data_IF_292108118104
#
_entry.id   IF_292108118104
#
_cell.length_a   1.000
_cell.length_b   1.000
_cell.length_c   1.000
_cell.angle_alpha   90.00
_cell.angle_beta   90.00
_cell.angle_gamma   90.00
#
_symmetry.space_group_name_H-M   'P 1'
#
loop_
_entity.id
_entity.type
_entity.pdbx_description
1 polymer ?
#
# COMPACT_ATOMS: atom_id res chain seq x y z
N UNK A 1 -6.89 -25.94 20.10
CA UNK A 1 -7.07 -24.23 19.83
C UNK A 1 -6.04 -23.54 20.11
N UNK A 2 -5.09 -23.30 19.13
CA UNK A 2 -3.92 -22.59 19.20
C UNK A 2 -4.08 -21.22 19.50
N UNK A 3 -3.72 -20.36 21.20
CA UNK A 3 -4.15 -19.02 21.20
C UNK A 3 -2.82 -18.20 20.99
N UNK A 4 -3.97 -17.28 20.12
CA UNK A 4 -2.80 -15.40 19.77
C UNK A 4 -2.55 -15.29 21.01
N UNK A 5 -1.29 -14.81 21.37
CA UNK A 5 -1.04 -13.76 22.58
C UNK A 5 -0.70 -12.65 22.26
N UNK A 6 -2.19 -11.92 21.59
CA UNK A 6 -1.56 -10.70 20.95
C UNK A 6 -1.98 -9.16 22.44
N UNK A 7 -1.20 -9.16 23.06
CA UNK A 7 -1.40 -8.39 23.88
C UNK A 7 -1.60 -6.47 23.94
N UNK A 8 -1.55 -6.77 22.57
CA UNK A 8 -1.13 -5.10 22.30
C UNK A 8 -2.11 -4.63 21.16
N UNK A 9 -2.96 -5.83 20.84
CA UNK A 9 -4.00 -4.88 19.47
C UNK A 9 -5.86 -4.78 20.30
N UNK A 10 -6.44 -3.65 20.64
CA UNK A 10 -7.48 -3.78 20.96
C UNK A 10 -8.54 -3.97 20.17
N UNK A 11 -9.09 -5.20 19.76
CA UNK A 11 -10.13 -5.32 19.09
C UNK A 11 -11.23 -5.40 20.00
N UNK A 12 -12.05 -3.96 19.14
CA UNK A 12 -13.22 -3.56 19.80
C UNK A 12 -14.53 -4.24 19.48
N UNK A 13 -15.22 -5.54 20.06
CA UNK A 13 -16.16 -6.53 20.46
C UNK A 13 -17.52 -5.71 20.36
N UNK A 14 -17.69 -4.85 20.59
CA UNK A 14 -18.65 -3.82 20.24
C UNK A 14 -18.62 -2.65 18.99
N UNK A 15 -18.02 -3.09 17.98
CA UNK A 15 -18.10 -2.94 16.37
C UNK A 15 -18.27 -3.95 15.76
N UNK A 16 -18.96 -3.82 14.73
CA UNK A 16 -19.30 -4.77 13.64
C UNK A 16 -17.91 -4.47 12.76
N UNK A 17 -17.96 -5.44 12.04
CA UNK A 17 -16.82 -5.44 10.54
C UNK A 17 -17.11 -4.47 9.93
N UNK A 18 -18.05 -4.09 9.35
CA UNK A 18 -18.32 -2.83 8.59
C UNK A 18 -18.49 -1.45 9.02
N UNK A 19 -18.07 -1.28 10.55
CA UNK A 19 -17.97 0.08 11.10
C UNK A 19 -16.19 0.44 10.67
N UNK A 20 -15.61 -0.61 10.46
CA UNK A 20 -13.70 -0.35 9.74
C UNK A 20 -13.64 -0.17 8.36
N UNK A 21 -15.14 -0.96 7.62
CA UNK A 21 -14.96 -0.35 5.93
C UNK A 21 -15.35 1.05 5.74
N UNK A 22 -14.70 1.65 4.94
CA UNK A 22 -14.07 2.44 3.99
C UNK A 22 -14.42 2.65 2.91
N UNK A 23 -14.92 3.33 2.30
CA UNK A 23 -15.02 3.92 0.96
C UNK A 23 -13.71 4.29 0.67
N UNK A 24 -12.90 3.82 -0.63
CA UNK A 24 -11.66 3.78 -1.30
C UNK A 24 -11.51 5.39 -1.88
N UNK A 25 -12.57 6.36 -1.87
CA UNK A 25 -12.86 7.48 -2.27
C UNK A 25 -12.05 8.29 -0.93
N UNK A 26 -12.27 7.69 0.05
CA UNK A 26 -12.28 8.32 1.77
C UNK A 26 -10.30 8.45 1.41
N UNK A 27 -9.64 7.59 0.70
CA UNK A 27 -8.42 8.18 1.17
C UNK A 27 -7.53 7.89 -0.88
N UNK A 28 -8.33 9.48 -1.34
CA UNK A 28 -7.70 9.36 -2.77
C UNK A 28 -6.35 9.25 -2.95
N UNK A 29 -5.33 9.10 -1.79
CA UNK A 29 -3.92 9.05 -2.27
C UNK A 29 -3.45 7.79 -2.36
N UNK A 30 -4.15 6.96 -1.71
CA UNK A 30 -3.75 5.32 -1.67
C UNK A 30 -4.04 4.22 -3.39
N UNK A 31 -2.32 3.88 -3.50
CA UNK A 31 -2.65 3.60 -4.76
C UNK A 31 -2.04 1.85 -4.73
N UNK A 32 -2.72 1.06 -5.05
CA UNK A 32 -2.55 -0.35 -5.29
C UNK A 32 -1.20 -0.55 -6.32
N UNK A 33 -0.20 -1.33 -6.00
CA UNK A 33 0.87 -1.41 -6.68
C UNK A 33 0.90 -3.10 -7.63
N UNK A 34 0.26 -3.80 -7.15
CA UNK A 34 0.13 -4.78 -7.81
C UNK A 34 -1.34 -5.21 -8.06
N UNK A 35 -1.67 -6.20 -7.52
CA UNK A 35 -3.37 -6.66 -7.52
C UNK A 35 -3.95 -6.04 -5.65
N UNK A 36 -5.19 -5.76 -6.26
CA UNK A 36 -5.80 -4.92 -4.66
C UNK A 36 -5.17 -5.84 -3.42
N UNK A 37 -5.45 -5.19 -2.44
CA UNK A 37 -4.83 -5.67 -0.63
C UNK A 37 -3.71 -6.41 -0.89
N UNK A 38 -2.42 -6.74 -2.21
CA UNK A 38 -1.63 -6.87 -1.67
C UNK A 38 -0.57 -6.09 -1.39
N UNK A 39 -0.33 -4.92 -1.84
CA UNK A 39 0.83 -3.60 -1.94
C UNK A 39 0.08 -2.17 -1.96
N UNK A 40 0.31 -1.05 -0.95
CA UNK A 40 -0.39 -0.11 -1.28
C UNK A 40 1.24 0.88 -1.67
N UNK A 41 1.06 2.01 -2.25
CA UNK A 41 1.77 3.14 -2.22
C UNK A 41 1.05 4.73 -1.80
N UNK A 42 1.99 5.62 -1.07
CA UNK A 42 1.04 6.66 -0.48
C UNK A 42 1.47 7.45 -1.55
N UNK A 43 0.46 8.85 -2.56
CA UNK A 43 0.74 9.37 -3.59
C UNK A 43 1.44 11.03 -2.07
N UNK A 44 2.56 11.21 -2.33
CA UNK A 44 3.07 12.51 -1.46
C UNK A 44 3.51 13.06 -2.58
N UNK A 45 2.99 13.44 -3.65
CA UNK A 45 3.40 14.79 -4.79
C UNK A 45 2.80 13.92 -6.00
N UNK A 46 2.20 14.84 -6.75
CA UNK A 46 1.58 14.72 -7.71
C UNK A 46 2.61 13.86 -9.14
N UNK A 47 3.61 13.52 -8.20
CA UNK A 47 4.54 12.56 -9.43
C UNK A 47 5.56 11.77 -8.62
N UNK A 48 5.06 11.32 -7.42
CA UNK A 48 5.40 10.56 -6.14
C UNK A 48 5.10 9.91 -5.41
N UNK A 49 4.84 8.73 -5.68
CA UNK A 49 4.24 7.50 -4.73
C UNK A 49 5.89 6.90 -3.74
N UNK A 50 5.18 7.24 -2.20
CA UNK A 50 6.27 6.37 -1.51
C UNK A 50 5.68 5.02 -1.33
N UNK A 51 6.51 4.40 -1.36
CA UNK A 51 5.93 2.55 -0.92
C UNK A 51 7.44 1.75 -0.19
N UNK A 52 7.26 0.75 0.30
CA UNK A 52 8.16 0.32 1.30
C UNK A 52 8.88 -0.49 0.23
N UNK A 53 10.15 -0.77 0.73
CA UNK A 53 11.48 -0.64 -0.77
C UNK A 53 11.74 -2.10 -1.23
N UNK A 54 11.25 -3.14 -0.30
CA UNK A 54 10.50 -4.39 -0.82
C UNK A 54 9.87 -4.64 -1.75
N UNK A 55 8.37 -3.99 -1.83
CA UNK A 55 7.79 -4.05 -2.95
C UNK A 55 7.84 -3.31 -4.20
N UNK A 56 8.86 -2.13 -3.82
CA UNK A 56 8.96 -1.37 -4.53
C UNK A 56 10.25 -2.12 -5.93
N UNK A 57 11.03 -3.26 -4.99
CA UNK A 57 12.45 -3.56 -5.94
C UNK A 57 11.52 -4.73 -7.38
N UNK A 58 10.17 -4.90 -6.61
CA UNK A 58 9.62 -5.63 -7.89
C UNK A 58 8.95 -4.66 -8.87
N UNK A 59 8.71 -3.64 -8.56
CA UNK A 59 8.33 -2.40 -9.85
C UNK A 59 9.36 -2.55 -10.77
N UNK A 60 9.17 -1.87 -12.15
CA UNK A 60 9.80 -1.46 -13.23
C UNK A 60 9.35 -0.79 -13.86
N UNK A 61 10.56 0.52 -14.68
CA UNK A 61 9.85 1.75 -15.23
C UNK A 61 9.17 0.93 -16.56
N UNK A 62 8.47 1.85 -16.81
CA UNK A 62 7.17 2.11 -17.78
C UNK A 62 6.16 0.55 -17.60
N UNK A 63 6.04 0.15 -15.94
CA UNK A 63 4.84 -0.72 -15.51
C UNK A 63 3.73 0.03 -15.42
N UNK A 64 2.80 -0.13 -15.78
CA UNK A 64 1.68 0.60 -15.50
C UNK A 64 0.80 0.31 -14.38
N UNK A 65 0.83 1.65 -13.60
CA UNK A 65 -0.11 1.47 -12.29
C UNK A 65 -1.70 2.55 -12.50
N UNK A 66 -2.00 2.39 -11.71
CA UNK A 66 -3.65 2.83 -11.83
C UNK A 66 -3.17 3.96 -10.64
N UNK A 67 -3.54 4.98 -10.37
CA UNK A 67 -3.20 6.34 -9.60
C UNK A 67 -5.08 7.00 -9.76
N UNK A 68 -5.91 6.97 -8.57
CA UNK A 68 -7.75 7.61 -8.91
C UNK A 68 -8.02 7.01 -10.49
N UNK A 69 -7.88 5.51 -10.31
CA UNK A 69 -8.27 5.05 -11.80
C UNK A 69 -7.88 5.05 -12.92
N UNK A 70 -6.78 6.25 -13.26
CA UNK A 70 -5.99 6.55 -14.26
C UNK A 70 -5.09 6.01 -14.29
N UNK A 71 -4.63 5.62 -15.62
CA UNK A 71 -3.09 5.03 -15.75
C UNK A 71 -2.06 5.69 -16.05
N UNK A 72 -1.37 5.08 -14.97
CA UNK A 72 0.21 6.05 -15.55
C UNK A 72 1.45 5.01 -15.92
N UNK A 73 2.57 5.28 -16.54
CA UNK A 73 3.41 4.35 -16.41
C UNK A 73 4.32 5.04 -15.64
N UNK A 74 5.27 4.15 -15.03
CA UNK A 74 5.91 4.35 -13.81
C UNK A 74 7.67 4.55 -14.47
N UNK A 75 7.83 6.42 -14.34
CA UNK A 75 9.05 6.95 -15.28
C UNK A 75 10.60 6.61 -14.07
N UNK A 76 10.42 6.07 -13.30
CA UNK A 76 11.92 5.68 -12.43
C UNK A 76 11.55 5.24 -10.90
N UNK A 77 11.71 4.36 -10.50
CA UNK A 77 11.46 3.44 -9.25
C UNK A 77 12.74 4.15 -8.56
N UNK A 78 13.19 4.50 -7.40
CA UNK A 78 13.92 5.13 -6.62
C UNK A 78 14.21 4.07 -5.58
N UNK A 79 15.02 3.02 -4.99
CA UNK A 79 14.98 2.32 -3.58
C UNK A 79 16.15 3.04 -2.82
N UNK A 80 16.20 3.56 -1.51
CA UNK A 80 16.95 3.60 -0.43
C UNK A 80 18.40 2.92 -0.55
N UNK A 81 19.38 3.44 -0.41
CA UNK A 81 20.83 3.27 -0.91
C UNK A 81 21.16 2.05 0.14
N UNK A 82 20.88 2.30 1.52
CA UNK A 82 21.06 1.16 2.06
C UNK A 82 20.29 0.30 2.31
N UNK A 83 19.15 -0.09 1.44
CA UNK A 83 18.69 -1.19 1.95
C UNK A 83 18.70 -2.01 1.21
N UNK A 84 18.66 -3.43 1.76
CA UNK A 84 19.11 -4.20 1.35
C UNK A 84 18.30 -5.99 1.30
N UNK A 85 18.01 -6.93 0.40
CA UNK A 85 16.95 -7.97 -0.07
C UNK A 85 17.60 -9.05 1.32
N UNK A 86 16.82 -9.34 2.39
CA UNK A 86 17.38 -10.69 3.29
C UNK A 86 16.90 -11.89 2.46
#
# INVERSE_FOLDING_TARGET
MEKFDARAIIMRHDLTDSDYVVADSNYPALVNLFEPSDCIGTLVHESYLLAVAHYAADLHRGQSLKVNGISHAIAEVIIHPKWRKR
#
